data_IF_732220873078
#
_entry.id   IF_732220873078
#
_cell.length_a   1.000
_cell.length_b   1.000
_cell.length_c   1.000
_cell.angle_alpha   90.00
_cell.angle_beta   90.00
_cell.angle_gamma   90.00
#
_symmetry.space_group_name_H-M   'P 1'
#
loop_
_entity.id
_entity.type
_entity.pdbx_description
1 polymer ?
#
# COMPACT_ATOMS: atom_id res chain seq x y z
N UNK A 1 57.53 -5.51 9.63
CA UNK A 1 56.45 -4.12 9.48
C UNK A 1 55.41 -4.33 8.24
N UNK A 2 54.50 -5.81 8.34
CA UNK A 2 53.95 -6.49 6.99
C UNK A 2 52.50 -7.10 7.43
N UNK A 3 52.01 -6.79 8.81
CA UNK A 3 50.98 -6.54 9.33
C UNK A 3 49.69 -5.59 9.32
N UNK A 4 50.16 -4.39 8.70
CA UNK A 4 49.27 -3.01 8.93
C UNK A 4 48.29 -3.27 7.42
N UNK A 5 48.99 -3.38 6.32
CA UNK A 5 47.98 -3.49 5.11
C UNK A 5 46.80 -4.69 4.35
N UNK A 6 47.37 -5.29 5.91
CA UNK A 6 45.64 -6.60 6.04
C UNK A 6 44.30 -5.88 6.42
N UNK A 7 44.80 -5.05 7.30
CA UNK A 7 43.96 -4.70 8.18
C UNK A 7 43.01 -3.53 8.01
N UNK A 8 43.40 -2.70 6.76
CA UNK A 8 42.59 -1.54 6.13
C UNK A 8 41.16 -2.07 5.71
N UNK A 9 41.01 -3.05 4.77
CA UNK A 9 40.19 -3.41 4.25
C UNK A 9 38.98 -4.37 4.65
N UNK A 10 39.15 -4.69 6.01
CA UNK A 10 38.74 -5.12 6.85
C UNK A 10 36.67 -4.39 7.66
N UNK A 11 37.30 -3.20 7.62
CA UNK A 11 36.28 -2.37 8.57
C UNK A 11 35.62 -2.05 7.32
N UNK A 12 35.76 -1.72 5.69
CA UNK A 12 34.88 -1.59 4.69
C UNK A 12 33.68 -2.57 4.48
N UNK A 13 34.41 -3.55 4.38
CA UNK A 13 33.42 -5.02 4.39
C UNK A 13 32.40 -4.86 5.48
N UNK A 14 32.71 -4.66 6.31
CA UNK A 14 31.88 -4.64 7.75
C UNK A 14 30.51 -3.43 7.50
N UNK A 15 31.08 -2.53 7.47
CA UNK A 15 30.27 -1.50 6.72
C UNK A 15 29.21 -1.38 5.71
N UNK A 16 29.92 -2.34 4.65
CA UNK A 16 28.91 -2.52 2.98
C UNK A 16 28.16 -3.64 4.01
N UNK A 17 28.53 -4.47 4.70
CA UNK A 17 27.51 -5.49 5.03
C UNK A 17 26.61 -4.94 6.13
N UNK A 18 26.75 -3.88 6.79
CA UNK A 18 25.78 -3.80 8.23
C UNK A 18 24.92 -2.32 7.24
N UNK A 19 25.09 -1.41 6.15
CA UNK A 19 24.64 -0.89 5.10
C UNK A 19 23.52 -1.55 4.38
N UNK A 20 23.98 -2.89 4.01
CA UNK A 20 22.95 -3.56 3.53
C UNK A 20 22.12 -4.26 4.05
N UNK A 21 22.61 -4.91 5.52
CA UNK A 21 21.40 -5.45 6.22
C UNK A 21 20.78 -4.53 6.40
N UNK A 22 21.09 -2.83 7.07
CA UNK A 22 19.88 -1.78 7.01
C UNK A 22 19.14 -1.60 6.15
N UNK A 23 19.20 -1.43 5.15
CA UNK A 23 18.75 -1.13 3.76
C UNK A 23 17.43 -2.17 3.83
N UNK A 24 18.12 -3.66 3.61
CA UNK A 24 16.89 -4.37 3.98
C UNK A 24 16.07 -4.86 5.22
N UNK A 25 16.58 -4.53 6.12
CA UNK A 25 15.73 -4.30 7.13
C UNK A 25 14.67 -2.78 7.19
N UNK A 26 14.73 -1.94 6.42
CA UNK A 26 14.05 -0.72 6.12
C UNK A 26 13.34 -1.44 5.21
N UNK A 27 13.29 -2.22 3.95
CA UNK A 27 12.69 -2.67 2.85
C UNK A 27 11.92 -3.85 3.45
N UNK A 28 11.70 -4.36 4.24
CA UNK A 28 11.34 -5.47 5.56
C UNK A 28 9.88 -5.09 5.97
N UNK A 29 10.39 -3.94 7.15
CA UNK A 29 9.56 -3.15 7.54
C UNK A 29 8.65 -2.45 6.98
N UNK A 30 9.09 -1.71 5.69
CA UNK A 30 8.08 -0.77 5.14
C UNK A 30 7.35 -1.61 4.24
N UNK A 31 7.48 -3.41 3.69
CA UNK A 31 6.88 -3.66 3.02
C UNK A 31 5.56 -4.19 3.98
N UNK A 32 5.99 -4.82 4.92
CA UNK A 32 5.17 -5.86 6.47
C UNK A 32 4.30 -5.00 6.19
N UNK A 33 4.08 -3.61 6.83
CA UNK A 33 3.13 -2.59 7.08
C UNK A 33 1.87 -2.67 5.37
N UNK A 34 2.82 -2.40 4.44
CA UNK A 34 1.82 -2.49 3.27
C UNK A 34 1.17 -3.40 3.04
N UNK A 35 1.72 -4.62 3.54
CA UNK A 35 1.20 -6.25 3.44
C UNK A 35 -0.36 -5.83 4.64
N UNK A 36 0.14 -5.74 5.67
CA UNK A 36 -0.95 -5.81 6.55
C UNK A 36 -2.56 -4.59 6.27
N UNK A 37 -2.06 -3.20 5.49
CA UNK A 37 -3.16 -2.37 5.38
C UNK A 37 -3.34 -2.91 3.82
N UNK A 38 -3.23 -3.43 3.26
CA UNK A 38 -3.59 -3.84 2.01
C UNK A 38 -4.72 -5.32 2.43
N UNK A 39 -4.08 -6.37 3.34
CA UNK A 39 -5.11 -6.96 3.40
C UNK A 39 -6.49 -6.45 4.17
N UNK A 40 -6.13 -5.29 5.33
CA UNK A 40 -6.73 -4.78 5.90
C UNK A 40 -7.97 -4.38 4.90
N UNK A 41 -7.45 -3.70 4.13
CA UNK A 41 -8.81 -3.18 2.93
C UNK A 41 -9.66 -3.96 2.04
N UNK A 42 -8.58 -5.03 1.93
CA UNK A 42 -9.22 -6.57 1.36
C UNK A 42 -10.34 -7.01 2.46
N UNK A 43 -10.45 -7.20 3.88
CA UNK A 43 -11.32 -7.19 4.79
C UNK A 43 -12.08 -6.48 5.01
N UNK A 44 -11.81 -5.44 5.14
CA UNK A 44 -12.68 -4.07 5.93
C UNK A 44 -12.33 -3.12 4.55
N UNK A 45 -12.73 -3.24 4.09
CA UNK A 45 -12.41 -1.82 2.60
C UNK A 45 -13.31 -0.53 3.67
N UNK A 46 -12.34 0.16 3.55
CA UNK A 46 -12.77 1.57 4.38
C UNK A 46 -14.49 2.16 3.84
N UNK A 47 -15.56 1.87 4.38
CA UNK A 47 -16.40 2.09 3.89
C UNK A 47 -17.23 3.92 3.78
N UNK A 48 -16.78 4.09 2.45
CA UNK A 48 -17.18 5.65 2.15
C UNK A 48 -18.61 6.13 3.02
N UNK A 49 -18.19 6.62 4.18
CA UNK A 49 -19.47 7.63 4.92
C UNK A 49 -20.15 8.15 4.16
N UNK A 50 -20.58 8.43 2.65
CA UNK A 50 -21.52 9.21 1.99
C UNK A 50 -22.88 8.61 2.33
N UNK A 51 -23.79 9.35 3.41
CA UNK A 51 -25.26 9.43 3.28
C UNK A 51 -25.97 9.87 2.27
N UNK A 52 -27.30 8.99 1.64
CA UNK A 52 -27.97 9.09 0.92
C UNK A 52 -28.53 10.67 1.16
N UNK A 53 -28.52 11.41 1.92
CA UNK A 53 -29.08 12.41 1.90
C UNK A 53 -28.23 13.56 1.55
N UNK A 54 -26.91 13.30 1.65
CA UNK A 54 -25.58 14.11 1.27
C UNK A 54 -25.68 14.12 -0.23
N UNK A 55 -25.73 13.32 -1.06
CA UNK A 55 -25.27 12.36 -2.59
C UNK A 55 -27.03 13.57 -2.89
N UNK A 56 -28.19 13.13 -2.11
CA UNK A 56 -29.05 14.33 -2.83
C UNK A 56 -29.00 15.49 -2.66
N UNK A 57 -28.62 16.06 -1.71
CA UNK A 57 -28.22 17.35 -1.77
C UNK A 57 -27.10 18.02 -2.31
N UNK A 58 -26.03 17.23 -2.42
CA UNK A 58 -25.10 17.68 -3.54
C UNK A 58 -25.57 17.26 -5.14
N UNK A 59 -26.23 16.47 -5.07
CA UNK A 59 -27.17 16.86 -6.34
C UNK A 59 -28.16 17.70 -6.88
N UNK A 60 -29.27 18.12 -5.49
CA UNK A 60 -29.84 19.04 -5.84
C UNK A 60 -28.93 20.53 -5.69
N UNK A 61 -28.23 20.60 -5.14
CA UNK A 61 -27.47 22.03 -5.33
C UNK A 61 -26.77 22.23 -6.69
N UNK A 62 -26.13 20.77 -7.11
CA UNK A 62 -25.68 21.24 -8.76
C UNK A 62 -27.12 21.57 -9.68
N UNK A 63 -27.97 20.97 -9.80
CA UNK A 63 -29.23 21.48 -10.17
C UNK A 63 -29.73 22.99 -10.18
N UNK A 64 -29.28 23.92 -8.81
CA UNK A 64 -29.95 24.88 -8.70
C UNK A 64 -28.56 25.98 -9.22
N UNK A 65 -27.43 25.98 -9.25
CA UNK A 65 -26.08 26.36 -10.31
C UNK A 65 -26.25 26.46 -11.69
N UNK A 66 -27.60 25.83 -12.46
CA UNK A 66 -27.12 25.94 -13.57
C UNK A 66 -28.94 25.51 -14.61
N UNK A 67 -29.87 27.04 -14.06
CA UNK A 67 -31.22 26.76 -14.88
C UNK A 67 -31.48 25.40 -15.80
N UNK A 68 -32.75 24.97 -15.44
CA UNK A 68 -34.29 25.70 -15.88
C UNK A 68 -35.37 25.46 -15.55
N UNK A 69 -36.69 26.04 -15.25
CA UNK A 69 -37.77 25.54 -15.06
C UNK A 69 -38.14 24.32 -16.04
N UNK A 70 -38.40 23.33 -15.38
CA UNK A 70 -39.26 22.07 -15.91
C UNK A 70 -40.02 21.74 -15.09
N UNK A 71 -41.43 22.02 -15.34
CA UNK A 71 -42.71 21.74 -14.12
C UNK A 71 -42.89 20.34 -14.98
N UNK A 72 -43.41 19.44 -13.80
CA UNK A 72 -43.55 18.23 -13.80
C UNK A 72 -42.93 17.48 -13.72
N UNK A 73 -41.80 16.84 -12.73
CA UNK A 73 -40.96 15.86 -13.08
C UNK A 73 -40.42 14.89 -11.88
N UNK A 74 -41.01 16.11 -10.50
CA UNK A 74 -40.61 15.81 -8.64
C UNK A 74 -40.84 14.59 -8.13
N UNK A 75 -41.08 13.36 -8.88
CA UNK A 75 -41.47 12.18 -8.42
C UNK A 75 -40.90 11.51 -9.58
N UNK A 76 -40.32 11.43 -10.41
CA UNK A 76 -39.44 10.10 -11.48
C UNK A 76 -38.26 9.86 -10.78
N UNK A 77 -37.98 10.82 -10.07
CA UNK A 77 -36.19 10.76 -9.44
C UNK A 77 -35.49 10.09 -8.68
N UNK A 78 -36.74 9.44 -7.64
CA UNK A 78 -36.14 9.08 -6.27
C UNK A 78 -35.69 7.53 -5.94
N UNK A 79 -36.17 7.01 -7.30
CA UNK A 79 -35.53 5.51 -7.71
C UNK A 79 -34.47 5.28 -8.64
N UNK A 80 -34.43 6.35 -8.99
CA UNK A 80 -33.21 6.34 -10.46
C UNK A 80 -31.98 7.32 -9.42
N UNK A 81 -31.74 8.06 -8.48
CA UNK A 81 -31.06 8.30 -7.55
C UNK A 81 -30.29 7.48 -6.64
N UNK A 82 -31.94 6.58 -6.31
CA UNK A 82 -30.93 5.35 -5.32
C UNK A 82 -30.54 4.35 -5.97
N UNK A 83 -30.82 4.05 -7.26
CA UNK A 83 -30.22 2.93 -8.06
C UNK A 83 -28.92 3.35 -8.39
N UNK A 84 -28.67 4.81 -8.69
CA UNK A 84 -27.32 5.83 -9.09
C UNK A 84 -26.00 5.47 -7.74
N UNK A 85 -27.24 5.65 -6.89
CA UNK A 85 -26.50 6.00 -5.13
C UNK A 85 -25.46 4.47 -4.88
N UNK A 86 -26.11 3.06 -5.44
CA UNK A 86 -26.18 1.95 -4.86
C UNK A 86 -24.60 1.59 -5.82
N UNK A 87 -25.57 2.25 -7.05
CA UNK A 87 -23.87 1.24 -8.35
C UNK A 87 -22.68 2.63 -7.82
N UNK A 88 -22.78 3.66 -7.33
CA UNK A 88 -21.91 4.21 -6.90
C UNK A 88 -21.11 4.07 -5.88
N UNK A 89 -21.95 3.48 -4.79
CA UNK A 89 -21.09 2.50 -3.94
C UNK A 89 -20.33 1.04 -4.17
N UNK A 90 -20.75 0.54 -5.32
CA UNK A 90 -20.76 -1.13 -5.47
C UNK A 90 -19.25 -0.77 -6.71
N UNK A 91 -19.06 0.41 -7.30
CA UNK A 91 -17.81 0.72 -8.13
C UNK A 91 -17.04 1.38 -7.22
N UNK A 92 -17.11 1.84 -6.00
CA UNK A 92 -16.39 2.12 -5.11
C UNK A 92 -15.61 1.11 -4.38
N UNK A 93 -16.38 0.37 -3.74
CA UNK A 93 -15.71 -1.02 -3.39
C UNK A 93 -15.33 -1.96 -4.30
N UNK A 94 -15.69 -2.02 -5.48
CA UNK A 94 -15.09 -2.37 -6.50
C UNK A 94 -13.23 -1.76 -6.38
N UNK A 95 -13.37 -0.65 -6.64
CA UNK A 95 -12.02 0.00 -6.65
C UNK A 95 -11.20 0.11 -5.63
N UNK A 96 -11.79 0.03 -4.26
CA UNK A 96 -10.97 -0.05 -3.28
C UNK A 96 -10.82 -1.70 -2.94
N UNK A 97 -10.99 -2.21 -3.61
CA UNK A 97 -10.81 -4.05 -3.49
C UNK A 97 -9.14 -3.85 -4.76
N UNK A 98 -9.56 -3.54 -5.70
CA UNK A 98 -8.76 -3.88 -6.88
C UNK A 98 -7.12 -2.89 -6.79
N UNK A 99 -7.66 -1.39 -6.20
CA UNK A 99 -6.55 -0.90 -5.06
C UNK A 99 -5.68 -1.60 -4.12
N UNK A 100 -6.54 -2.49 -3.39
CA UNK A 100 -5.95 -3.27 -2.55
C UNK A 100 -4.73 -4.31 -2.79
N UNK A 101 -5.69 -5.16 -3.98
CA UNK A 101 -4.54 -6.03 -4.51
C UNK A 101 -3.70 -5.43 -5.13
N UNK A 102 -3.68 -4.20 -5.61
CA UNK A 102 -2.34 -3.49 -6.20
C UNK A 102 -1.17 -3.18 -5.23
N UNK A 103 -1.42 -2.73 -4.18
CA UNK A 103 -0.92 -2.47 -3.08
C UNK A 103 -0.49 -3.83 -2.57
N UNK A 104 -0.88 -5.02 -2.12
CA UNK A 104 -1.23 -5.77 -1.83
C UNK A 104 0.43 -6.71 -2.60
N UNK A 105 -0.10 -6.70 -3.82
CA UNK A 105 1.70 -6.90 -4.74
C UNK A 105 2.47 -6.04 -4.75
N UNK A 106 2.19 -4.72 -4.72
CA UNK A 106 3.28 -3.84 -4.41
C UNK A 106 4.43 -4.10 -3.13
N UNK A 107 3.49 -4.30 -2.40
CA UNK A 107 4.36 -4.49 -0.69
C UNK A 107 5.05 -6.04 -0.82
N UNK A 108 4.22 -7.08 -1.67
CA UNK A 108 5.10 -8.27 -1.26
C UNK A 108 6.29 -7.90 -2.29
N UNK A 109 6.30 -7.38 -3.29
CA UNK A 109 7.42 -7.22 -4.15
C UNK A 109 8.77 -6.14 -3.46
N UNK A 110 8.18 -5.56 -2.69
CA UNK A 110 8.90 -4.54 -1.63
C UNK A 110 9.52 -5.37 -0.65
N UNK A 111 9.14 -7.03 -0.59
CA UNK A 111 9.96 -8.02 0.97
C UNK A 111 10.31 -8.60 -0.27
N UNK A 112 9.93 -9.30 -1.13
CA UNK A 112 10.56 -10.27 -2.19
C UNK A 112 11.93 -10.13 -2.93
N UNK A 113 12.50 -8.69 -3.42
CA UNK A 113 13.19 -7.38 -4.03
C UNK A 113 14.24 -8.02 -2.58
N UNK A 114 14.53 -7.63 -1.50
CA UNK A 114 16.08 -7.80 -1.20
C UNK A 114 16.19 -9.08 -0.20
N UNK A 115 15.21 -10.11 -0.50
CA UNK A 115 15.33 -11.33 0.16
C UNK A 115 16.32 -11.94 -0.16
N UNK A 116 16.90 -12.35 -1.46
CA UNK A 116 17.54 -12.91 -2.47
C UNK A 116 19.26 -12.42 -1.50
N UNK A 117 18.77 -11.30 -1.44
CA UNK A 117 20.00 -10.26 -0.91
C UNK A 117 20.62 -10.59 0.23
N UNK A 118 19.63 -11.07 1.17
CA UNK A 118 19.80 -10.75 2.30
C UNK A 118 19.94 -12.43 2.98
N UNK A 119 19.57 -13.31 1.99
CA UNK A 119 20.15 -14.93 2.37
C UNK A 119 21.30 -14.98 1.94
N UNK A 120 21.83 -14.54 0.55
CA UNK A 120 23.02 -14.50 0.24
C UNK A 120 23.85 -13.94 1.59
N UNK A 121 24.15 -12.64 2.18
CA UNK A 121 24.68 -12.42 3.43
C UNK A 121 24.59 -12.54 4.82
N UNK A 122 23.50 -13.59 4.73
CA UNK A 122 22.89 -14.54 6.15
C UNK A 122 24.18 -15.19 6.09
N UNK A 123 24.27 -16.10 4.91
CA UNK A 123 24.90 -16.98 4.79
C UNK A 123 26.84 -16.81 5.00
N UNK A 124 27.50 -15.66 4.63
CA UNK A 124 27.93 -15.49 4.78
C UNK A 124 28.82 -14.53 5.80
N UNK A 125 27.78 -13.90 7.17
CA UNK A 125 28.43 -13.88 8.46
C UNK A 125 28.37 -15.12 9.17
N UNK A 126 26.71 -16.05 8.92
CA UNK A 126 26.96 -17.13 9.65
C UNK A 126 28.61 -18.31 9.26
N UNK A 127 29.07 -18.25 8.18
CA UNK A 127 30.31 -18.59 7.65
C UNK A 127 31.63 -18.19 7.98
N UNK A 128 31.50 -16.90 8.64
CA UNK A 128 32.86 -15.81 9.09
C UNK A 128 32.46 -15.99 10.83
N UNK A 129 31.33 -16.38 11.28
CA UNK A 129 31.09 -16.61 12.26
C UNK A 129 31.48 -18.06 13.33
N UNK A 130 31.83 -19.13 12.30
CA UNK A 130 31.79 -20.52 13.24
C UNK A 130 33.32 -21.13 12.62
N UNK A 131 34.30 -19.82 12.50
CA UNK A 131 36.05 -20.34 12.29
C UNK A 131 36.55 -20.03 13.69
N UNK A 132 36.08 -19.98 14.75
CA UNK A 132 36.08 -20.03 16.11
C UNK A 132 35.69 -20.82 17.06
N UNK A 133 35.98 -22.05 17.06
CA UNK A 133 35.79 -23.44 18.03
C UNK A 133 36.74 -24.41 17.57
#
# INVERSE_FOLDING_TARGET
>A
MTNQVKQDGGWIRKVYLYLTMLITLLMVIGGSVGVVMAVADIVAPTPYYMSFEEYRHMHTVKQGEGRTEIGGEAEVDEQTLRAQYEEMIRLERERSVERAKNSLIKSLAWVLVPLPVFIYFQRQVRKGGGSKN
#
